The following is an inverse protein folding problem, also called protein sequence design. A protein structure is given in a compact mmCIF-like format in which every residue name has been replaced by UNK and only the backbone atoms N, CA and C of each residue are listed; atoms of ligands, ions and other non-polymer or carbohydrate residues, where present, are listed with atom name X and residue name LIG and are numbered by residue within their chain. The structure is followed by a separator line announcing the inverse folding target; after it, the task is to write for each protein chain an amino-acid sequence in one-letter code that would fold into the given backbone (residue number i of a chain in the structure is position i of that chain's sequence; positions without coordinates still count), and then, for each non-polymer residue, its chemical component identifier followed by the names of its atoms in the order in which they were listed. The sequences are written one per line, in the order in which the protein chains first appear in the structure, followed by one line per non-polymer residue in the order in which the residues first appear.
data_IF_804529683474
#
_entry.id   IF_804529683474
#
_cell.length_a   1.000
_cell.length_b   1.000
_cell.length_c   1.000
_cell.angle_alpha   90.00
_cell.angle_beta   90.00
_cell.angle_gamma   90.00
#
_symmetry.space_group_name_H-M   'P 1'
#
loop_
_entity.id
_entity.type
_entity.pdbx_description
1 polymer ?
#
# COMPACT_ATOMS: atom_id res chain seq x y z
N UNK A 1 -9.37 43.04 -40.90
CA UNK A 1 -9.85 41.07 -40.45
C UNK A 1 -9.44 40.58 -40.07
N UNK A 2 -8.94 40.61 -38.46
CA UNK A 2 -8.55 39.74 -38.13
C UNK A 2 -8.85 38.29 -37.93
N UNK A 3 -8.25 37.55 -38.79
CA UNK A 3 -8.73 35.75 -38.61
C UNK A 3 -7.71 35.48 -37.40
N UNK A 4 -8.47 35.14 -36.24
CA UNK A 4 -8.32 34.80 -34.81
C UNK A 4 -8.36 33.18 -35.31
N UNK A 5 -7.08 32.62 -35.12
CA UNK A 5 -6.81 31.32 -35.55
C UNK A 5 -7.47 30.32 -34.89
N UNK A 6 -8.16 29.52 -35.76
CA UNK A 6 -8.61 27.89 -35.57
C UNK A 6 -7.99 26.91 -34.09
N UNK A 7 -6.65 27.54 -34.47
CA UNK A 7 -5.36 26.62 -33.56
C UNK A 7 -5.39 26.55 -32.25
N UNK A 8 -5.91 27.45 -31.69
CA UNK A 8 -6.10 27.80 -30.04
C UNK A 8 -7.81 27.36 -29.81
N UNK A 9 -8.71 27.31 -30.45
CA UNK A 9 -9.97 25.89 -30.01
C UNK A 9 -9.35 24.87 -30.19
N UNK A 10 -8.62 24.44 -31.41
CA UNK A 10 -8.40 22.49 -31.17
C UNK A 10 -7.60 22.28 -30.53
N UNK A 11 -6.58 22.76 -29.84
CA UNK A 11 -5.84 22.42 -28.26
C UNK A 11 -6.54 22.26 -27.26
N UNK A 12 -7.32 23.05 -26.99
CA UNK A 12 -8.56 23.12 -25.64
C UNK A 12 -9.11 21.98 -26.02
N UNK A 13 -9.37 21.56 -27.24
CA UNK A 13 -10.50 19.98 -27.28
C UNK A 13 -9.55 19.06 -27.34
N UNK A 14 -8.58 19.02 -26.84
CA UNK A 14 -7.71 17.73 -26.88
C UNK A 14 -7.25 17.97 -25.42
N UNK A 15 -7.70 18.25 -24.38
CA UNK A 15 -7.24 18.56 -23.01
C UNK A 15 -8.23 17.73 -22.19
N UNK A 16 -7.38 16.39 -21.66
CA UNK A 16 -8.37 15.56 -21.06
C UNK A 16 -8.27 16.00 -20.23
N UNK A 17 -7.57 16.77 -19.35
CA UNK A 17 -8.19 17.37 -17.73
C UNK A 17 -7.62 18.45 -17.84
N UNK A 18 -8.35 19.34 -17.06
CA UNK A 18 -8.41 21.06 -17.26
C UNK A 18 -8.07 21.48 -15.49
N UNK A 19 -7.63 22.37 -14.56
CA UNK A 19 -7.58 22.36 -13.34
C UNK A 19 -8.26 23.73 -12.46
N UNK A 20 -8.83 24.13 -12.16
CA UNK A 20 -9.30 25.14 -11.75
C UNK A 20 -8.48 25.55 -10.38
N UNK A 21 -7.98 26.36 -10.60
CA UNK A 21 -6.97 27.31 -9.23
C UNK A 21 -8.10 27.61 -7.86
N UNK A 22 -8.89 28.48 -8.28
CA UNK A 22 -9.62 28.85 -7.40
C UNK A 22 -10.05 27.67 -6.45
N UNK A 23 -10.31 26.46 -6.93
CA UNK A 23 -11.04 26.15 -5.96
C UNK A 23 -10.15 24.30 -5.85
N UNK A 24 -9.21 24.33 -6.45
CA UNK A 24 -7.89 23.44 -6.70
C UNK A 24 -8.86 21.81 -6.60
N UNK A 25 -9.40 22.05 -7.92
CA UNK A 25 -10.02 21.29 -8.20
C UNK A 25 -9.47 20.87 -10.16
N UNK A 26 -9.75 19.82 -10.30
CA UNK A 26 -9.31 19.43 -11.37
C UNK A 26 -11.00 18.56 -12.08
N UNK A 27 -11.01 19.23 -13.55
CA UNK A 27 -12.28 18.77 -14.29
C UNK A 27 -12.00 18.12 -15.29
N UNK A 28 -13.12 17.73 -16.28
CA UNK A 28 -12.97 17.31 -17.69
C UNK A 28 -13.67 18.37 -18.67
N UNK A 29 -13.02 18.96 -19.56
CA UNK A 29 -13.48 20.28 -20.08
C UNK A 29 -14.34 19.82 -21.21
N UNK A 30 -14.20 18.88 -21.64
CA UNK A 30 -14.63 18.25 -22.92
C UNK A 30 -15.71 17.53 -22.72
N UNK A 31 -17.19 17.20 -23.18
CA UNK A 31 -18.21 16.26 -22.71
C UNK A 31 -18.10 15.38 -23.58
N UNK A 32 -17.86 15.06 -24.38
CA UNK A 32 -17.09 13.42 -24.84
C UNK A 32 -16.39 12.74 -24.51
N UNK A 33 -15.46 13.31 -23.82
CA UNK A 33 -14.20 12.96 -23.20
C UNK A 33 -14.73 12.26 -21.87
N UNK A 34 -15.92 13.13 -21.19
CA UNK A 34 -16.47 13.33 -19.89
C UNK A 34 -17.58 11.60 -19.95
N UNK A 35 -18.12 12.08 -21.06
CA UNK A 35 -18.87 10.42 -21.20
C UNK A 35 -18.09 9.19 -21.58
N UNK A 36 -16.94 9.10 -22.08
CA UNK A 36 -15.97 8.01 -22.56
C UNK A 36 -15.38 7.94 -21.30
N UNK A 37 -15.00 8.68 -20.08
CA UNK A 37 -14.84 8.59 -18.60
C UNK A 37 -15.67 8.12 -17.94
N UNK A 38 -16.78 7.87 -18.11
CA UNK A 38 -17.79 8.07 -17.38
C UNK A 38 -18.14 6.59 -17.97
N UNK A 39 -18.47 6.40 -19.27
CA UNK A 39 -18.47 4.54 -20.05
C UNK A 39 -17.53 3.94 -19.29
N UNK A 40 -16.33 4.25 -19.30
CA UNK A 40 -15.10 3.41 -18.51
C UNK A 40 -14.87 3.13 -17.10
N UNK A 41 -15.38 4.22 -16.19
CA UNK A 41 -16.08 3.86 -14.88
C UNK A 41 -17.09 3.29 -14.77
N UNK A 42 -18.10 2.77 -15.81
CA UNK A 42 -19.62 2.00 -15.00
C UNK A 42 -19.18 0.49 -16.02
N UNK A 43 -17.64 0.05 -17.07
CA UNK A 43 -16.99 -1.23 -16.81
C UNK A 43 -17.03 -1.56 -15.79
N UNK A 44 -17.17 -2.98 -15.71
CA UNK A 44 -17.00 -3.59 -14.58
C UNK A 44 -14.95 -3.82 -13.89
N UNK A 45 -14.54 -3.61 -15.10
CA UNK A 45 -12.76 -3.43 -14.70
C UNK A 45 -12.59 -2.59 -13.49
N UNK A 46 -13.46 -1.38 -13.88
CA UNK A 46 -13.08 -0.45 -12.42
C UNK A 46 -13.96 -0.82 -11.17
N UNK A 47 -14.85 -1.61 -11.40
CA UNK A 47 -15.61 -1.95 -9.83
C UNK A 47 -14.68 -3.16 -9.28
N UNK A 48 -13.73 -3.92 -9.95
CA UNK A 48 -12.90 -4.49 -9.38
C UNK A 48 -11.36 -3.56 -8.67
N UNK A 49 -11.48 -2.76 -9.47
CA UNK A 49 -10.04 -1.73 -9.24
C UNK A 49 -10.59 -0.91 -7.73
N UNK A 50 -11.55 -0.64 -7.85
CA UNK A 50 -12.51 0.16 -6.59
C UNK A 50 -12.82 -0.81 -5.65
N UNK A 51 -12.94 -1.93 -5.82
CA UNK A 51 -12.84 -3.60 -4.53
C UNK A 51 -11.62 -3.49 -3.92
N UNK A 52 -10.22 -3.76 -5.02
CA UNK A 52 -9.43 -3.81 -4.54
C UNK A 52 -9.06 -2.77 -3.74
N UNK A 53 -9.02 -1.69 -4.22
CA UNK A 53 -8.77 -0.31 -3.20
C UNK A 53 -8.98 -0.22 -2.08
N UNK A 54 -10.55 -1.14 -1.80
CA UNK A 54 -11.09 -0.65 -0.70
C UNK A 54 -10.79 -1.55 -0.04
N UNK A 55 -10.12 -3.39 -0.32
CA UNK A 55 -9.61 -3.96 0.54
C UNK A 55 -8.02 -3.59 1.01
N UNK A 56 -7.76 -3.07 0.00
CA UNK A 56 -6.21 -2.57 0.54
C UNK A 56 -6.20 -1.41 1.57
N UNK A 57 -7.59 -0.48 1.92
CA UNK A 57 -7.47 0.48 2.40
C UNK A 57 -8.11 -0.33 4.39
N UNK A 58 -8.73 -1.85 4.21
CA UNK A 58 -9.06 -2.30 4.85
C UNK A 58 -7.79 -2.74 6.00
N UNK A 59 -7.07 -3.06 5.16
CA UNK A 59 -5.68 -3.92 5.21
C UNK A 59 -4.94 -3.27 6.38
N UNK A 60 -5.10 -2.25 5.46
CA UNK A 60 -4.09 -1.06 6.33
C UNK A 60 -4.76 -0.18 7.94
N UNK A 61 -6.04 -0.30 7.79
CA UNK A 61 -6.56 0.24 9.30
C UNK A 61 -6.58 -1.05 9.57
N UNK A 62 -6.32 -2.13 9.56
CA UNK A 62 -6.50 -3.29 10.12
C UNK A 62 -4.92 -3.40 10.96
N UNK A 63 -3.79 -2.89 10.24
CA UNK A 63 -2.70 -3.07 10.50
C UNK A 63 -2.40 -1.61 11.46
N UNK A 64 -3.18 -0.55 11.45
CA UNK A 64 -3.08 0.44 12.44
C UNK A 64 -3.60 0.48 13.69
N UNK A 65 -4.42 -0.57 13.21
CA UNK A 65 -5.58 -0.62 14.70
C UNK A 65 -5.13 -2.44 15.46
N UNK A 66 -3.85 -2.88 15.01
CA UNK A 66 -2.71 -4.18 15.37
C UNK A 66 -3.98 -5.28 15.58
N UNK A 67 -5.04 -5.41 14.50
CA UNK A 67 -5.69 -6.30 14.44
C UNK A 67 -5.33 -7.58 13.58
N UNK A 68 -4.18 -8.06 14.41
CA UNK A 68 -3.90 -9.54 13.50
C UNK A 68 -4.74 -10.65 12.54
N UNK A 69 -6.25 -11.21 13.20
CA UNK A 69 -6.79 -11.81 12.68
C UNK A 69 -7.25 -11.09 10.78
N UNK A 70 -7.83 -9.86 11.15
CA UNK A 70 -8.33 -8.88 9.95
C UNK A 70 -6.78 -8.82 8.59
N UNK A 71 -5.85 -8.75 9.68
CA UNK A 71 -4.32 -8.46 8.67
C UNK A 71 -4.28 -9.99 8.18
N UNK A 72 -4.59 -10.88 8.20
CA UNK A 72 -4.27 -11.98 8.37
C UNK A 72 -5.20 -12.78 7.10
N UNK A 73 -6.54 -12.48 7.39
CA UNK A 73 -7.67 -12.92 6.49
C UNK A 73 -7.33 -11.69 5.36
N UNK A 74 -7.15 -10.67 5.07
CA UNK A 74 -6.70 -9.82 4.01
C UNK A 74 -6.02 -9.84 3.10
N UNK A 75 -5.09 -10.68 3.57
CA UNK A 75 -3.97 -10.72 3.00
C UNK A 75 -3.64 -12.15 2.31
N UNK A 76 -4.81 -13.03 3.22
CA UNK A 76 -5.24 -14.28 2.54
C UNK A 76 -6.01 -14.17 0.76
N UNK A 77 -7.01 -13.33 1.09
CA UNK A 77 -8.31 -12.77 0.39
C UNK A 77 -7.39 -12.27 -1.06
N UNK A 78 -6.51 -11.36 -0.79
CA UNK A 78 -5.81 -10.94 -2.11
C UNK A 78 -5.15 -11.61 -2.56
N UNK A 79 -4.13 -12.42 -1.89
CA UNK A 79 -3.44 -13.87 -2.80
C UNK A 79 -4.44 -14.57 -3.03
N UNK A 80 -5.26 -14.97 -2.45
CA UNK A 80 -5.98 -15.70 -3.75
C UNK A 80 -6.83 -15.25 -4.80
N UNK A 81 -7.58 -13.87 -4.50
CA UNK A 81 -7.81 -13.31 -5.93
C UNK A 81 -6.43 -13.23 -7.04
N UNK A 82 -5.79 -12.39 -6.19
CA UNK A 82 -4.28 -11.78 -7.40
C UNK A 82 -3.10 -12.28 -7.38
N UNK A 83 -3.09 -13.37 -6.77
CA UNK A 83 -1.64 -14.34 -6.61
C UNK A 83 -2.41 -15.84 -7.63
N UNK A 84 -1.34 -16.25 -8.99
CA UNK A 84 -1.41 -17.64 -9.22
C UNK A 84 -0.41 -18.33 -8.09
N UNK A 85 -1.67 -19.39 -7.66
CA UNK A 85 -0.94 -20.18 -6.83
C UNK A 85 0.11 -21.51 -6.85
N UNK A 86 0.44 -20.85 -8.29
CA UNK A 86 1.54 -21.85 -9.08
C UNK A 86 2.78 -20.63 -8.99
N UNK A 87 2.66 -19.90 -8.80
CA UNK A 87 3.74 -18.88 -8.22
C UNK A 87 3.86 -18.59 -7.16
N UNK A 88 2.93 -19.10 -6.35
CA UNK A 88 3.01 -18.69 -4.57
C UNK A 88 3.73 -19.66 -4.17
N UNK A 89 5.53 -19.45 -4.09
CA UNK A 89 6.42 -20.76 -3.65
C UNK A 89 7.03 -20.68 -2.53
N UNK A 90 7.57 -19.04 -2.61
CA UNK A 90 8.86 -18.45 -1.67
C UNK A 90 8.24 -17.47 -1.15
N UNK A 91 9.14 -17.09 0.14
CA UNK A 91 9.47 -15.53 0.69
C UNK A 91 9.08 -14.46 -0.26
N UNK A 92 9.85 -14.21 -1.30
CA UNK A 92 9.61 -13.57 -2.57
C UNK A 92 8.31 -13.25 -3.22
N UNK A 93 7.64 -14.41 -3.62
CA UNK A 93 6.27 -14.53 -4.09
C UNK A 93 5.37 -13.35 -2.88
N UNK A 94 5.05 -14.00 -1.46
CA UNK A 94 5.00 -13.18 -0.58
C UNK A 94 4.79 -12.22 -0.72
N UNK A 95 6.66 -11.46 -0.52
CA UNK A 95 6.52 -9.92 -0.52
C UNK A 95 5.99 -9.29 -1.88
N UNK A 96 6.10 -9.79 -2.82
CA UNK A 96 4.91 -9.42 -4.52
C UNK A 96 3.32 -8.83 -3.99
N UNK A 97 2.88 -10.13 -3.63
CA UNK A 97 1.41 -9.89 -2.42
C UNK A 97 1.55 -8.77 -1.85
N UNK A 98 2.18 -8.86 -1.16
CA UNK A 98 2.51 -7.57 0.06
C UNK A 98 2.65 -6.03 -0.58
N UNK A 99 3.53 -5.97 -1.25
CA UNK A 99 3.79 -4.87 -2.47
C UNK A 99 2.61 -4.44 -2.73
N UNK A 100 1.77 -5.64 -3.71
CA UNK A 100 0.09 -4.92 -4.46
C UNK A 100 -0.77 -4.63 -2.63
N UNK A 101 -1.08 -5.42 -1.61
CA UNK A 101 -1.97 -5.18 -0.91
C UNK A 101 -1.40 -4.26 0.12
N UNK A 102 -0.64 -3.73 -0.20
CA UNK A 102 -0.60 -1.96 0.91
C UNK A 102 -0.45 -0.90 0.19
N UNK A 103 -1.06 -1.01 -1.13
CA UNK A 103 -1.09 -0.26 -2.24
C UNK A 103 -1.83 1.20 -2.13
N UNK A 104 -3.06 1.14 -1.17
CA UNK A 104 -3.29 1.94 -0.39
C UNK A 104 -2.29 2.95 0.45
N UNK A 105 -1.60 2.38 1.10
CA UNK A 105 -0.82 3.28 1.90
C UNK A 105 -0.43 4.48 1.72
N UNK A 106 -0.11 4.32 0.32
CA UNK A 106 0.84 5.73 -0.63
C UNK A 106 0.22 6.99 -0.22
N UNK A 107 -1.06 6.68 0.07
CA UNK A 107 -2.40 8.22 0.36
C UNK A 107 -1.53 8.43 1.55
N UNK A 108 -0.52 8.26 2.59
CA UNK A 108 -0.31 8.87 3.89
C UNK A 108 1.00 8.63 3.99
N UNK A 109 1.95 7.33 3.17
CA UNK A 109 3.14 6.91 3.25
C UNK A 109 3.58 6.98 1.96
N UNK A 110 4.46 7.09 2.09
CA UNK A 110 6.19 7.48 1.27
C UNK A 110 6.15 5.89 1.41
N UNK A 111 6.36 5.82 -0.96
CA UNK A 111 6.79 4.62 -0.82
C UNK A 111 7.31 3.49 -0.25
N UNK A 112 6.80 1.91 0.07
CA UNK A 112 7.81 1.52 1.39
C UNK A 112 9.40 1.28 0.38
N UNK A 113 9.81 1.37 1.61
CA UNK A 113 11.37 0.91 1.27
C UNK A 113 11.11 -0.92 1.52
N UNK A 114 11.80 -1.56 0.54
CA UNK A 114 12.24 -2.82 0.48
C UNK A 114 13.65 -3.20 1.15
N UNK A 115 14.07 -4.29 1.70
CA UNK A 115 15.05 -4.48 1.82
C UNK A 115 16.05 -3.58 3.09
N UNK A 116 15.34 -2.70 3.77
CA UNK A 116 16.13 -1.43 4.50
C UNK A 116 17.08 -2.27 5.53
N UNK A 117 18.59 -2.22 4.83
CA UNK A 117 19.77 -2.15 5.63
C UNK A 117 19.84 -2.07 7.66
N UNK A 118 19.40 -3.19 8.01
CA UNK A 118 20.04 -2.96 9.42
C UNK A 118 21.05 -3.66 9.99
N UNK A 119 21.15 -2.86 11.15
CA UNK A 119 22.94 -3.30 11.82
C UNK A 119 22.92 -4.93 11.49
N UNK A 120 22.54 -5.99 11.88
CA UNK A 120 22.45 -7.08 11.78
C UNK A 120 21.85 -7.90 10.46
N UNK A 121 20.99 -7.34 9.64
CA UNK A 121 20.35 -7.55 8.57
C UNK A 121 19.64 -6.45 7.86
N UNK A 122 18.50 -7.19 7.18
CA UNK A 122 17.32 -6.29 6.43
C UNK A 122 15.91 -6.47 7.13
N UNK A 123 15.45 -5.72 7.26
CA UNK A 123 13.60 -5.64 7.06
C UNK A 123 13.24 -5.47 5.75
N UNK A 124 12.38 -6.64 5.47
CA UNK A 124 11.76 -6.75 4.30
C UNK A 124 11.09 -5.70 3.37
N UNK A 125 9.98 -4.49 4.53
CA UNK A 125 9.70 -3.62 4.31
C UNK A 125 9.68 -2.75 5.54
N UNK A 126 9.91 -1.25 5.43
CA UNK A 126 9.43 -0.09 6.29
C UNK A 126 8.26 0.34 5.34
N UNK A 127 7.88 1.13 6.06
CA UNK A 127 6.52 2.24 5.74
C UNK A 127 6.92 3.25 6.76
N UNK A 128 6.65 4.23 5.58
CA UNK A 128 6.86 5.88 6.96
C UNK A 128 6.14 6.72 6.38
N UNK A 129 5.31 7.40 7.49
CA UNK A 129 4.12 8.10 6.52
C UNK A 129 4.77 9.33 6.40
N UNK A 130 4.12 10.41 5.39
CA UNK A 130 4.52 11.10 5.21
C UNK A 130 4.65 12.56 6.04
N UNK A 131 5.14 13.43 6.16
CA UNK A 131 5.81 14.44 6.82
C UNK A 131 4.30 15.05 7.84
N UNK A 132 3.06 15.38 6.36
CA UNK A 132 1.48 15.84 7.04
C UNK A 132 1.55 14.68 8.06
N UNK A 133 1.41 13.55 7.87
CA UNK A 133 0.64 12.64 8.77
C UNK A 133 1.21 11.70 9.97
N UNK A 134 2.74 12.51 9.88
CA UNK A 134 3.63 11.59 11.17
C UNK A 134 2.83 11.74 12.61
N UNK A 135 1.92 12.81 13.14
CA UNK A 135 1.56 12.75 14.19
C UNK A 135 0.17 11.68 14.41
N UNK A 136 -0.54 11.30 12.93
CA UNK A 136 -1.94 10.85 13.31
C UNK A 136 -1.53 9.01 12.89
N UNK A 137 -0.01 8.99 12.13
CA UNK A 137 0.00 7.49 11.97
C UNK A 137 1.60 7.05 11.95
N UNK A 138 2.00 5.65 12.94
CA UNK A 138 2.66 5.38 13.28
C UNK A 138 3.21 4.98 12.05
N UNK A 139 4.64 5.03 11.91
CA UNK A 139 5.99 4.11 11.17
C UNK A 139 5.95 2.34 11.62
N UNK A 140 5.44 1.62 10.12
CA UNK A 140 5.64 0.20 10.36
C UNK A 140 6.54 -0.59 9.80
N UNK A 141 7.20 -2.01 10.45
CA UNK A 141 8.23 -2.46 9.85
C UNK A 141 7.68 -3.99 9.83
N UNK A 142 7.88 -4.21 8.38
CA UNK A 142 7.27 -5.81 8.17
C UNK A 142 8.28 -6.48 7.68
N UNK A 143 8.15 -7.71 8.82
CA UNK A 143 8.98 -9.12 8.50
C UNK A 143 8.43 -10.27 8.18
N UNK A 144 8.75 -10.97 6.71
CA UNK A 144 8.01 -12.25 5.98
C UNK A 144 8.71 -13.06 6.68
N UNK A 145 8.01 -14.63 7.05
CA UNK A 145 8.26 -15.85 6.72
C UNK A 145 7.48 -16.78 6.16
N UNK A 146 8.41 -17.91 5.60
CA UNK A 146 7.44 -18.78 4.56
C UNK A 146 7.69 -19.79 5.26
N UNK A 147 6.30 -20.46 5.99
CA UNK A 147 6.63 -22.03 6.49
C UNK A 147 7.14 -22.10 7.99
N UNK A 148 7.23 -20.80 8.65
CA UNK A 148 7.85 -20.48 10.16
C UNK A 148 6.69 -20.21 10.86
N UNK A 149 6.93 -19.26 11.68
CA UNK A 149 5.72 -18.61 12.76
C UNK A 149 5.91 -17.06 12.98
N UNK A 150 4.63 -17.06 12.66
CA UNK A 150 4.52 -15.12 12.61
C UNK A 150 5.58 -14.83 14.00
N UNK A 151 5.31 -15.04 15.36
CA UNK A 151 6.51 -14.64 16.31
C UNK A 151 7.53 -14.68 15.67
N UNK A 152 8.40 -15.52 14.94
CA UNK A 152 9.68 -15.70 14.60
C UNK A 152 10.33 -14.29 14.08
N UNK A 153 9.42 -13.99 13.35
CA UNK A 153 9.23 -12.73 12.37
C UNK A 153 9.35 -11.70 13.20
N UNK A 154 8.34 -11.31 14.23
CA UNK A 154 8.75 -10.42 15.63
C UNK A 154 10.18 -10.65 16.13
N UNK A 155 10.27 -11.29 16.55
CA UNK A 155 11.46 -11.89 17.33
C UNK A 155 13.03 -11.18 16.47
N UNK A 156 12.56 -11.75 15.23
CA UNK A 156 13.90 -11.20 14.38
C UNK A 156 14.06 -9.80 13.94
N UNK A 157 12.99 -9.08 14.10
CA UNK A 157 13.27 -7.76 14.57
C UNK A 157 13.31 -6.84 15.26
N UNK A 158 13.52 -7.65 16.38
CA UNK A 158 14.00 -7.19 17.89
C UNK A 158 15.24 -7.47 17.95
N UNK A 159 15.64 -8.38 17.46
CA UNK A 159 17.49 -9.45 17.80
C UNK A 159 17.79 -8.54 16.72
N UNK A 160 17.78 -8.09 15.33
CA UNK A 160 18.48 -7.32 14.63
C UNK A 160 17.86 -5.94 14.68
N UNK A 161 17.17 -5.51 15.93
CA UNK A 161 17.42 -3.92 16.35
C UNK A 161 16.79 -2.99 14.83
N UNK A 162 15.88 -3.68 14.54
CA UNK A 162 14.93 -2.79 13.18
C UNK A 162 14.96 -1.30 13.67
N UNK A 163 14.36 -1.27 14.91
CA UNK A 163 13.76 0.23 15.23
C UNK A 163 15.11 1.10 15.39
N UNK A 164 17.06 0.80 15.55
CA UNK A 164 17.51 1.32 15.39
C UNK A 164 18.03 1.84 14.19
N UNK A 165 17.32 1.54 12.87
CA UNK A 165 17.69 2.07 11.38
C UNK A 165 16.60 3.55 11.64
N UNK A 166 15.51 3.44 12.34
CA UNK A 166 14.68 4.64 12.10
C UNK A 166 14.91 5.48 13.19
N UNK A 167 15.84 5.62 13.95
CA UNK A 167 16.44 6.20 15.20
C UNK A 167 16.14 8.08 15.30
N UNK A 168 15.87 7.96 14.16
CA UNK A 168 15.67 9.81 13.88
C UNK A 168 13.93 9.62 13.64
N UNK A 169 13.30 8.80 13.48
CA UNK A 169 12.12 8.69 13.42
C UNK A 169 10.97 8.92 15.15
N UNK A 170 10.73 10.17 15.30
CA UNK A 170 10.20 10.45 16.72
C UNK A 170 8.86 10.00 16.98
N UNK A 171 8.12 8.93 15.90
CA UNK A 171 6.43 8.59 16.16
C UNK A 171 6.75 7.10 16.72
N UNK A 172 5.16 6.19 17.04
CA UNK A 172 5.60 5.25 17.19
C UNK A 172 5.97 4.33 15.85
N UNK A 173 6.55 3.02 16.64
CA UNK A 173 6.74 1.95 15.40
C UNK A 173 5.73 0.85 15.51
N UNK A 174 4.81 0.13 14.73
CA UNK A 174 4.69 -1.14 14.54
C UNK A 174 5.55 -1.79 14.56
N UNK A 175 5.55 -3.34 14.98
CA UNK A 175 6.67 -4.53 14.26
C UNK A 175 5.52 -5.37 13.79
N UNK A 176 5.31 -5.83 13.05
CA UNK A 176 4.06 -6.52 11.96
C UNK A 176 5.40 -7.57 11.24
N UNK A 177 5.10 -8.87 11.71
CA UNK A 177 5.33 -10.23 11.45
C UNK A 177 4.48 -10.65 10.67
N UNK A 178 4.42 -11.18 9.48
CA UNK A 178 3.44 -12.45 8.64
C UNK A 178 4.25 -13.64 8.04
N UNK A 179 3.80 -14.61 8.51
CA UNK A 179 3.69 -15.97 7.78
C UNK A 179 2.80 -16.49 7.05
N UNK A 180 3.25 -16.91 5.86
CA UNK A 180 2.43 -18.30 5.08
C UNK A 180 2.84 -19.30 5.26
N UNK A 181 1.88 -20.36 5.82
CA UNK A 181 2.47 -21.52 5.80
C UNK A 181 1.59 -22.38 4.34
N UNK A 182 2.27 -23.07 4.13
CA UNK A 182 2.09 -23.28 2.56
C UNK A 182 1.15 -25.01 2.95
N UNK A 183 1.51 -25.49 3.91
CA UNK A 183 0.73 -27.06 4.47
C UNK A 183 -0.90 -26.44 4.41
N UNK A 184 -0.88 -25.77 5.08
CA UNK A 184 -2.42 -25.26 6.11
C UNK A 184 -3.04 -24.58 4.67
N UNK A 185 -1.88 -23.38 3.97
CA UNK A 185 -2.60 -22.53 2.90
C UNK A 185 -3.14 -21.21 3.83
N UNK A 186 -2.76 -21.09 5.23
CA UNK A 186 -3.08 -19.83 6.00
C UNK A 186 -1.80 -18.93 6.07
N UNK A 187 -2.15 -18.01 6.10
CA UNK A 187 -1.85 -16.50 6.74
C UNK A 187 -1.87 -16.65 8.12
N UNK A 188 -0.84 -15.46 8.73
CA UNK A 188 -0.74 -15.41 10.15
C UNK A 188 -0.01 -14.30 10.38
N UNK A 189 -0.54 -13.54 11.06
CA UNK A 189 0.14 -11.92 11.62
C UNK A 189 0.28 -11.97 12.66
N UNK A 190 1.19 -11.36 13.21
CA UNK A 190 1.04 -10.88 14.72
C UNK A 190 1.85 -9.38 14.81
N UNK A 191 1.37 -8.47 15.60
CA UNK A 191 1.93 -7.02 15.35
C UNK A 191 1.93 -6.53 16.89
N UNK A 192 3.09 -6.03 17.02
CA UNK A 192 3.30 -5.08 18.47
C UNK A 192 3.72 -3.62 18.29
N UNK A 193 3.25 -2.94 18.82
CA UNK A 193 3.48 -1.45 19.26
C UNK A 193 4.96 -1.87 19.55
N UNK A 194 6.15 -0.91 19.03
CA UNK A 194 7.35 -0.59 20.11
C UNK A 194 7.07 0.84 20.66
N UNK A 195 7.36 0.59 22.17
CA UNK A 195 7.77 1.79 22.54
C UNK A 195 9.36 2.29 22.92
N UNK A 196 8.87 3.55 22.50
CA UNK A 196 10.39 4.20 22.61
C UNK A 196 10.51 4.50 24.05
N UNK A 197 11.72 3.90 24.61
CA UNK A 197 12.04 4.17 25.78
C UNK A 197 12.70 5.36 26.46
#
# INVERSE_FOLDING_TARGET
TLMRSSAASDVYKRQYLAYNQERQTTYIPNEEIRKEFVAAVEENKWNEFIAFQRESEELLEATLDEDEETVAKEIEKIHTEYASSIQYNNENSLSSVLTIAYLSSMKYYYKPIRELPTGRGFADFVFLPKMEYVADYPAFIVELKWNRNADTALQQIKQNDYPQSLKQYTGNILLVGINYDKKDKVHRCVIETCKKG
#
